data_IF_418906893999
#
_entry.id   IF_418906893999
#
_cell.length_a   1.000
_cell.length_b   1.000
_cell.length_c   1.000
_cell.angle_alpha   90.00
_cell.angle_beta   90.00
_cell.angle_gamma   90.00
#
_symmetry.space_group_name_H-M   'P 1'
#
loop_
_entity.id
_entity.type
_entity.pdbx_description
1 polymer ?
#
# COMPACT_ATOMS: atom_id res chain seq x y z
N UNK A 1 -50.55 -7.07 -5.60
CA UNK A 1 -49.14 -7.80 -6.29
C UNK A 1 -49.20 -6.48 -7.42
N UNK A 2 -47.73 -6.22 -7.61
CA UNK A 2 -47.31 -5.25 -8.89
C UNK A 2 -47.05 -6.02 -10.25
N UNK A 3 -47.27 -5.65 -10.85
CA UNK A 3 -47.37 -6.79 -12.09
C UNK A 3 -45.68 -5.63 -13.28
N UNK A 4 -44.75 -4.64 -12.89
CA UNK A 4 -43.68 -4.09 -12.85
C UNK A 4 -42.91 -3.58 -12.08
N UNK A 5 -41.27 -3.53 -12.31
CA UNK A 5 -40.85 -2.79 -11.34
C UNK A 5 -41.04 -1.42 -11.28
N UNK A 6 -41.06 -0.96 -9.98
CA UNK A 6 -41.35 0.43 -9.32
C UNK A 6 -39.76 1.25 -8.79
N UNK A 7 -39.54 2.23 -8.94
CA UNK A 7 -38.81 3.01 -8.17
C UNK A 7 -39.95 4.10 -7.51
N UNK A 8 -39.09 3.69 -5.84
CA UNK A 8 -39.75 4.86 -5.06
C UNK A 8 -38.21 5.79 -4.66
N UNK A 9 -38.75 6.75 -4.84
CA UNK A 9 -37.67 7.85 -5.14
C UNK A 9 -38.05 8.45 -3.46
N UNK A 10 -37.28 8.11 -2.66
CA UNK A 10 -37.19 8.60 -1.31
C UNK A 10 -35.86 9.55 -0.77
N UNK A 11 -36.61 10.71 -0.43
CA UNK A 11 -35.27 12.06 0.37
C UNK A 11 -35.09 11.77 1.12
N UNK A 12 -33.62 11.50 1.84
CA UNK A 12 -33.61 11.49 3.09
C UNK A 12 -32.07 12.55 3.68
N UNK A 13 -32.06 12.72 5.02
CA UNK A 13 -31.08 13.28 5.31
C UNK A 13 -29.69 12.46 6.11
N UNK A 14 -28.90 12.03 5.62
CA UNK A 14 -27.43 11.65 6.30
C UNK A 14 -27.58 11.92 8.02
N UNK A 15 -27.57 11.09 9.09
CA UNK A 15 -27.62 11.30 10.05
C UNK A 15 -28.22 12.11 10.82
N UNK A 16 -29.60 11.85 10.33
CA UNK A 16 -30.86 12.21 10.79
C UNK A 16 -31.60 11.89 12.00
N UNK A 17 -31.74 13.04 13.09
CA UNK A 17 -32.45 12.77 14.49
C UNK A 17 -31.01 12.55 15.40
N UNK A 18 -29.46 13.14 14.69
CA UNK A 18 -28.23 13.25 15.40
C UNK A 18 -27.90 14.83 15.04
N UNK A 19 -27.60 15.76 15.33
CA UNK A 19 -27.35 17.29 15.19
C UNK A 19 -26.22 17.24 14.88
N UNK A 20 -24.80 16.83 15.28
CA UNK A 20 -23.61 16.85 14.97
C UNK A 20 -23.21 16.05 13.66
N UNK A 21 -23.81 14.55 13.19
CA UNK A 21 -23.86 14.13 12.00
C UNK A 21 -24.68 14.88 10.92
N UNK A 22 -25.95 15.47 11.03
CA UNK A 22 -26.44 16.28 10.40
C UNK A 22 -25.72 17.53 9.89
N UNK A 23 -25.08 18.34 10.19
CA UNK A 23 -24.25 19.30 10.25
C UNK A 23 -23.16 18.59 9.10
N UNK A 24 -22.03 17.67 9.94
CA UNK A 24 -20.91 16.98 9.52
C UNK A 24 -20.72 15.70 8.77
N UNK A 25 -21.76 15.51 7.70
CA UNK A 25 -22.12 13.85 7.55
C UNK A 25 -20.83 13.32 7.07
N UNK A 26 -19.68 13.93 6.31
CA UNK A 26 -19.01 13.22 5.92
C UNK A 26 -17.53 12.51 6.78
N UNK A 27 -17.54 13.54 7.90
CA UNK A 27 -17.19 13.21 9.38
C UNK A 27 -17.36 11.69 9.97
N UNK A 28 -18.70 12.15 9.97
CA UNK A 28 -19.91 11.00 10.75
C UNK A 28 -20.09 10.03 9.88
N UNK A 29 -19.67 9.45 8.66
CA UNK A 29 -20.06 8.45 7.84
C UNK A 29 -19.74 7.04 8.56
N UNK A 30 -19.05 6.93 9.17
CA UNK A 30 -17.97 5.60 9.58
C UNK A 30 -17.69 5.75 11.36
N UNK A 31 -17.87 6.80 12.24
CA UNK A 31 -17.61 7.25 13.31
C UNK A 31 -18.38 6.88 14.08
N UNK A 32 -18.00 5.97 15.24
CA UNK A 32 -19.37 5.97 16.54
C UNK A 32 -19.59 7.78 16.99
N UNK A 33 -20.39 8.02 17.17
CA UNK A 33 -20.62 9.32 18.04
C UNK A 33 -19.88 9.39 19.56
N UNK A 34 -19.20 8.66 19.56
CA UNK A 34 -18.46 9.22 20.91
C UNK A 34 -16.76 8.71 21.49
N UNK A 35 -15.71 8.31 20.36
CA UNK A 35 -14.68 8.37 20.81
C UNK A 35 -14.31 9.38 20.88
N UNK A 36 -12.66 9.74 21.99
CA UNK A 36 -12.56 10.77 22.53
C UNK A 36 -11.17 11.31 21.43
N UNK A 37 -10.84 12.50 21.85
CA UNK A 37 -9.78 13.07 20.87
C UNK A 37 -8.59 12.14 20.85
N UNK A 38 -8.39 11.36 19.51
CA UNK A 38 -6.99 10.51 19.73
C UNK A 38 -6.32 11.45 19.07
N UNK A 39 -4.92 11.31 19.47
CA UNK A 39 -3.87 12.25 18.96
C UNK A 39 -3.64 12.06 17.40
N UNK A 40 -3.92 12.52 16.30
CA UNK A 40 -3.71 12.54 14.98
C UNK A 40 -2.47 12.68 14.30
N UNK A 41 -1.90 11.39 14.59
CA UNK A 41 -0.82 10.55 14.01
C UNK A 41 -0.86 10.87 12.67
N UNK A 42 -0.06 11.03 11.81
CA UNK A 42 0.70 11.69 10.66
C UNK A 42 0.22 10.07 9.73
N UNK A 43 -0.95 10.43 8.80
CA UNK A 43 -1.39 8.88 8.21
C UNK A 43 -0.38 9.27 6.77
N UNK A 44 -0.23 7.69 6.08
CA UNK A 44 -0.02 7.64 3.99
C UNK A 44 -1.38 8.47 3.67
N UNK A 45 -2.25 9.01 3.98
CA UNK A 45 -3.05 9.75 2.97
C UNK A 45 -2.83 11.34 3.31
N UNK A 46 -2.57 11.19 4.78
CA UNK A 46 -2.62 12.99 4.62
C UNK A 46 -0.83 12.78 4.39
N UNK A 47 0.12 12.38 4.19
CA UNK A 47 1.54 12.97 3.61
C UNK A 47 0.92 12.34 2.49
N UNK A 48 0.33 11.44 1.26
CA UNK A 48 0.31 11.56 0.06
C UNK A 48 -0.66 13.14 0.00
N UNK A 49 -1.61 13.34 0.54
CA UNK A 49 -2.28 15.13 0.39
C UNK A 49 -1.33 16.00 0.18
N UNK A 50 -0.91 16.02 1.29
CA UNK A 50 0.22 17.28 1.40
C UNK A 50 1.16 17.07 0.57
N UNK A 51 1.71 16.41 -0.25
CA UNK A 51 2.90 15.86 -1.64
C UNK A 51 1.98 16.01 -2.93
N UNK A 52 0.97 16.01 -2.79
CA UNK A 52 -0.20 16.43 -3.90
C UNK A 52 -0.17 17.83 -3.86
N UNK A 53 -0.90 18.48 -2.83
CA UNK A 53 -0.21 20.19 -3.10
C UNK A 53 0.70 20.42 -3.32
N UNK A 54 2.23 20.39 -2.85
CA UNK A 54 3.13 21.02 -3.53
C UNK A 54 3.54 20.12 -4.75
N UNK A 55 3.54 19.26 -5.37
CA UNK A 55 3.46 18.73 -6.64
C UNK A 55 2.40 19.99 -7.46
N UNK A 56 1.17 19.69 -7.53
CA UNK A 56 0.52 20.81 -8.22
C UNK A 56 1.10 22.56 -8.10
N UNK A 57 1.59 23.29 -6.46
CA UNK A 57 2.30 24.41 -6.80
C UNK A 57 3.74 24.02 -7.89
N UNK A 58 4.19 23.12 -8.19
CA UNK A 58 5.02 23.33 -9.11
C UNK A 58 4.79 22.47 -10.71
N UNK A 59 4.16 21.88 -10.47
CA UNK A 59 3.75 21.04 -11.87
C UNK A 59 2.66 21.43 -12.07
N UNK A 60 1.80 22.13 -13.32
CA UNK A 60 0.64 22.22 -13.92
C UNK A 60 -0.10 21.15 -14.97
N UNK A 61 0.93 20.48 -15.14
CA UNK A 61 0.44 19.17 -15.43
C UNK A 61 0.18 18.22 -15.23
N UNK A 62 -0.07 17.93 -13.72
CA UNK A 62 -0.76 16.82 -12.85
C UNK A 62 -1.58 16.99 -12.33
N UNK A 63 -3.18 16.15 -12.66
CA UNK A 63 -4.42 16.12 -12.17
C UNK A 63 -4.35 14.88 -11.18
N UNK A 64 -5.39 15.15 -10.24
CA UNK A 64 -6.05 14.09 -9.27
C UNK A 64 -7.19 14.09 -9.63
N UNK A 65 -7.25 12.25 -9.37
CA UNK A 65 -8.42 11.76 -10.03
C UNK A 65 -8.90 11.18 -9.00
N UNK A 66 -10.27 11.02 -8.44
CA UNK A 66 -10.64 10.01 -7.06
C UNK A 66 -12.20 9.64 -7.88
N UNK A 67 -12.41 8.61 -7.01
CA UNK A 67 -13.84 7.77 -7.23
C UNK A 67 -15.08 7.73 -5.70
N UNK A 68 -15.32 9.11 -5.83
CA UNK A 68 -15.51 9.49 -4.71
C UNK A 68 -15.11 9.70 -3.01
N UNK A 69 -14.21 9.54 -3.46
CA UNK A 69 -12.88 9.40 -1.88
C UNK A 69 -12.31 10.22 -1.45
N UNK A 70 -12.32 11.52 -1.62
CA UNK A 70 -11.59 12.92 -1.45
C UNK A 70 -11.00 13.07 -0.26
N UNK A 71 -12.41 12.96 0.66
CA UNK A 71 -11.28 13.19 2.27
C UNK A 71 -10.53 11.69 2.27
N UNK A 72 -10.77 10.22 2.31
CA UNK A 72 -10.37 8.84 2.39
C UNK A 72 -9.18 8.79 1.93
N UNK A 73 -8.99 9.48 0.23
CA UNK A 73 -7.33 9.34 -0.11
C UNK A 73 -6.44 10.98 0.59
N UNK A 74 -7.59 11.55 0.85
CA UNK A 74 -6.26 13.19 1.52
C UNK A 74 -6.54 14.18 0.32
N UNK A 75 -7.32 14.09 -0.45
CA UNK A 75 -7.13 15.02 -1.58
C UNK A 75 -7.99 16.14 -1.10
N UNK A 76 -8.99 17.05 -0.07
CA UNK A 76 -9.40 17.45 0.21
C UNK A 76 -8.49 19.30 -0.16
N UNK A 77 -7.32 18.67 -0.19
CA UNK A 77 -6.77 20.51 0.18
C UNK A 77 -6.11 20.35 -0.85
N UNK A 78 -5.95 19.78 -2.03
CA UNK A 78 -5.46 19.61 -3.75
C UNK A 78 -6.61 20.34 -4.57
N UNK A 79 -8.03 19.92 -3.71
CA UNK A 79 -9.06 20.34 -4.88
C UNK A 79 -9.68 21.55 -4.47
N UNK A 80 -9.03 22.13 -3.19
CA UNK A 80 -9.58 23.47 -2.22
C UNK A 80 -8.63 24.51 -3.13
N UNK A 81 -7.20 24.21 -3.89
CA UNK A 81 -6.46 25.19 -3.94
C UNK A 81 -6.36 24.77 -5.73
N UNK A 82 -6.21 23.57 -5.97
CA UNK A 82 -6.54 23.12 -7.98
C UNK A 82 -7.95 22.55 -8.26
N UNK A 83 -8.97 23.01 -8.24
CA UNK A 83 -10.03 22.73 -8.80
C UNK A 83 -10.12 22.51 -10.27
N UNK A 84 -9.82 23.41 -11.02
CA UNK A 84 -9.90 22.77 -12.45
C UNK A 84 -8.57 21.64 -12.34
N UNK A 85 -7.94 21.20 -11.70
CA UNK A 85 -7.59 19.97 -11.89
C UNK A 85 -7.51 18.65 -11.19
N UNK A 86 -8.45 18.56 -10.51
CA UNK A 86 -9.35 17.76 -9.60
C UNK A 86 -10.43 17.25 -9.85
N UNK A 87 -10.84 15.87 -10.38
CA UNK A 87 -11.52 15.26 -10.50
C UNK A 87 -12.46 14.35 -10.08
N UNK A 88 -13.57 14.25 -9.18
CA UNK A 88 -14.24 13.21 -8.53
C UNK A 88 -15.31 12.40 -9.25
N UNK A 89 -14.73 11.31 -9.88
CA UNK A 89 -16.18 10.61 -11.20
C UNK A 89 -16.82 9.90 -10.17
N UNK A 90 -17.54 10.18 -8.81
CA UNK A 90 -18.38 9.57 -8.13
C UNK A 90 -17.70 8.09 -8.15
N UNK A 91 -18.81 7.17 -7.38
CA UNK A 91 -18.60 5.24 -7.20
C UNK A 91 -18.53 5.06 -8.79
N UNK A 92 -17.23 5.33 -9.66
CA UNK A 92 -17.27 5.05 -10.89
C UNK A 92 -15.61 4.59 -11.14
N UNK A 93 -15.05 3.23 -10.31
CA UNK A 93 -13.86 3.23 -10.40
C UNK A 93 -13.38 2.82 -11.81
N UNK A 94 -14.21 2.19 -12.63
CA UNK A 94 -14.08 1.51 -14.00
C UNK A 94 -13.35 3.09 -14.69
N UNK A 95 -14.30 4.38 -14.84
CA UNK A 95 -14.83 5.38 -15.12
C UNK A 95 -13.31 6.60 -14.96
N UNK A 96 -12.90 6.58 -13.57
CA UNK A 96 -11.52 6.85 -13.07
C UNK A 96 -10.21 6.47 -13.51
N UNK A 97 -10.51 4.90 -14.40
CA UNK A 97 -9.21 4.57 -14.47
C UNK A 97 -9.20 5.07 -16.42
N UNK A 98 -10.22 4.76 -16.96
CA UNK A 98 -10.24 5.10 -18.89
C UNK A 98 -10.46 6.62 -18.34
N UNK A 99 -10.75 7.52 -17.63
CA UNK A 99 -10.56 8.80 -18.30
C UNK A 99 -9.28 9.04 -17.86
N UNK A 100 -8.31 8.75 -16.95
CA UNK A 100 -7.03 8.74 -16.97
C UNK A 100 -6.16 8.44 -17.95
N UNK A 101 -6.29 8.01 -18.30
CA UNK A 101 -5.75 6.81 -19.90
C UNK A 101 -6.32 8.28 -20.78
N UNK A 102 -7.60 8.40 -20.92
CA UNK A 102 -7.51 9.39 -22.34
C UNK A 102 -6.76 10.51 -21.72
N UNK A 103 -6.49 11.57 -20.08
CA UNK A 103 -6.28 12.52 -20.16
C UNK A 103 -4.30 11.99 -20.40
N UNK A 104 -4.12 11.01 -19.93
CA UNK A 104 -2.52 10.91 -20.46
C UNK A 104 -2.17 11.16 -21.77
N UNK A 105 -2.93 10.38 -22.79
CA UNK A 105 -2.89 10.45 -24.29
C UNK A 105 -2.79 12.11 -24.46
N UNK A 106 -3.59 12.91 -23.75
CA UNK A 106 -3.83 14.26 -24.04
C UNK A 106 -2.50 15.01 -23.47
N UNK A 107 -1.44 14.64 -22.54
CA UNK A 107 -0.37 14.89 -22.57
C UNK A 107 -0.29 15.40 -21.45
N UNK A 108 -1.33 15.26 -19.92
CA UNK A 108 -1.40 15.57 -18.58
C UNK A 108 -1.24 13.95 -17.59
N UNK A 109 -0.32 14.37 -16.60
CA UNK A 109 0.13 13.12 -15.97
C UNK A 109 -1.02 13.05 -14.92
N UNK A 110 -2.11 12.57 -14.93
CA UNK A 110 -3.06 11.51 -14.31
C UNK A 110 -2.88 11.02 -13.12
N UNK A 111 -2.93 11.47 -11.51
CA UNK A 111 -2.82 10.81 -10.51
C UNK A 111 -4.28 10.09 -9.79
N UNK A 112 -4.27 9.10 -10.07
CA UNK A 112 -5.77 8.18 -9.80
C UNK A 112 -5.58 7.28 -7.96
N UNK A 113 -6.14 8.39 -7.31
CA UNK A 113 -6.10 7.95 -5.71
C UNK A 113 -7.42 7.26 -5.72
N UNK A 114 -6.82 6.13 -5.31
CA UNK A 114 -8.29 5.21 -4.56
C UNK A 114 -7.45 3.99 -4.16
N UNK A 115 -8.23 3.56 -3.73
CA UNK A 115 -8.27 2.23 -2.34
C UNK A 115 -7.85 0.83 -3.19
N UNK A 116 -7.11 0.31 -2.67
CA UNK A 116 -6.71 -1.17 -3.17
C UNK A 116 -7.39 -2.15 -3.73
N UNK A 117 -8.97 -1.91 -2.98
CA UNK A 117 -10.11 -2.79 -2.76
C UNK A 117 -11.13 -2.57 -3.88
N UNK A 118 -11.19 -1.00 -4.00
CA UNK A 118 -12.22 -0.74 -4.98
C UNK A 118 -11.33 -0.55 -6.37
N UNK A 119 -10.28 -0.74 -6.64
CA UNK A 119 -9.30 -0.91 -7.60
C UNK A 119 -9.37 -2.07 -8.41
N UNK A 120 -9.74 -2.63 -7.65
CA UNK A 120 -10.61 -4.57 -8.34
C UNK A 120 -11.52 -4.28 -9.46
N UNK A 121 -11.97 -3.33 -9.10
CA UNK A 121 -13.53 -2.71 -10.11
C UNK A 121 -13.26 -2.38 -11.36
N UNK A 122 -11.64 -1.74 -11.69
CA UNK A 122 -11.30 -1.17 -13.10
C UNK A 122 -10.10 -2.34 -13.47
N UNK A 123 -10.48 -3.40 -13.27
CA UNK A 123 -9.11 -4.31 -13.71
C UNK A 123 -8.92 -3.95 -15.20
N UNK A 124 -10.24 -4.97 -16.12
CA UNK A 124 -10.25 -4.51 -17.18
C UNK A 124 -9.45 -2.94 -18.07
N UNK A 125 -9.76 -1.94 -17.58
CA UNK A 125 -9.41 -0.67 -17.40
C UNK A 125 -8.08 -0.76 -17.40
N UNK A 126 -7.29 -1.29 -16.38
CA UNK A 126 -6.01 -1.16 -16.06
C UNK A 126 -5.04 -2.14 -16.71
N UNK A 127 -5.78 -2.60 -17.58
CA UNK A 127 -5.37 -4.05 -18.67
C UNK A 127 -5.62 -3.72 -20.22
N UNK A 128 -6.70 -2.74 -20.52
CA UNK A 128 -6.72 -2.32 -21.71
C UNK A 128 -6.58 -1.11 -21.88
N UNK A 129 -7.04 0.25 -20.91
CA UNK A 129 -6.96 1.08 -20.93
C UNK A 129 -5.46 2.07 -20.80
N UNK A 130 -4.85 1.54 -19.94
CA UNK A 130 -3.47 1.85 -19.58
C UNK A 130 -2.68 1.12 -19.97
N UNK A 131 -2.46 -0.23 -19.49
CA UNK A 131 -1.28 -1.41 -19.86
C UNK A 131 -0.94 -1.69 -21.47
N UNK A 132 -2.25 -1.84 -22.02
CA UNK A 132 -1.83 -2.28 -23.48
C UNK A 132 -1.60 -0.85 -24.54
N UNK A 133 -2.21 0.58 -23.94
CA UNK A 133 -1.81 1.75 -24.27
C UNK A 133 -0.22 2.27 -24.01
N UNK A 134 0.04 1.90 -23.31
CA UNK A 134 1.23 2.28 -22.12
C UNK A 134 1.15 3.79 -22.35
N UNK A 135 -0.35 4.14 -21.16
CA UNK A 135 -0.23 5.08 -20.94
C UNK A 135 0.40 5.68 -19.54
N UNK A 136 0.87 6.34 -19.37
CA UNK A 136 1.56 7.00 -18.12
C UNK A 136 0.36 7.52 -17.21
N UNK A 137 0.36 6.39 -16.51
CA UNK A 137 -0.65 7.24 -14.89
C UNK A 137 0.36 6.85 -13.65
N UNK A 138 -0.37 7.38 -12.60
CA UNK A 138 0.04 7.02 -11.25
C UNK A 138 -1.22 6.86 -10.51
N UNK A 139 -1.24 5.63 -10.41
CA UNK A 139 -1.70 4.69 -9.10
C UNK A 139 -1.37 5.77 -7.88
N UNK A 140 -2.20 6.18 -6.94
CA UNK A 140 -2.00 6.14 -5.67
C UNK A 140 -2.93 5.24 -5.35
N UNK A 141 -2.44 4.34 -4.24
CA UNK A 141 -3.15 3.25 -3.85
C UNK A 141 -3.09 2.73 -2.48
N UNK A 142 -4.37 3.62 -2.06
CA UNK A 142 -4.67 3.51 -1.06
C UNK A 142 -4.86 2.46 -0.33
N UNK A 143 -5.02 2.50 1.11
CA UNK A 143 -5.54 1.04 1.43
C UNK A 143 -5.48 -0.43 1.33
N UNK A 144 -3.90 -0.39 1.42
CA UNK A 144 -3.12 -1.27 0.64
C UNK A 144 -3.24 -2.57 1.78
N UNK A 145 -3.17 -3.99 1.94
CA UNK A 145 -3.04 -4.68 2.57
C UNK A 145 -4.59 -4.74 3.59
N UNK A 146 -3.91 -5.19 4.67
CA UNK A 146 -5.02 -5.52 6.00
C UNK A 146 -5.99 -3.73 6.31
N UNK A 147 -7.15 -3.51 6.03
CA UNK A 147 -7.95 -2.57 6.29
C UNK A 147 -8.56 -2.52 7.83
N UNK A 148 -8.49 -2.14 8.30
CA UNK A 148 -8.83 -1.76 9.61
C UNK A 148 -10.42 -1.78 9.63
N UNK A 149 -11.00 -2.12 10.43
CA UNK A 149 -12.77 -2.32 10.67
C UNK A 149 -13.77 -2.53 9.56
N UNK A 150 -13.36 -2.30 8.61
CA UNK A 150 -14.36 -2.34 7.40
C UNK A 150 -14.51 -3.77 6.92
N UNK A 151 -13.84 -4.93 7.20
CA UNK A 151 -14.27 -6.28 7.28
C UNK A 151 -13.55 -6.99 5.26
N UNK A 152 -14.23 -8.55 5.71
CA UNK A 152 -13.33 -8.60 4.23
C UNK A 152 -14.08 -8.07 2.70
N UNK A 153 -15.03 -7.40 2.82
CA UNK A 153 -14.90 -6.51 1.48
C UNK A 153 -14.25 -5.73 1.41
N UNK A 154 -13.22 -5.13 2.05
CA UNK A 154 -12.61 -4.02 2.00
C UNK A 154 -10.90 -4.18 1.93
N UNK A 155 -10.56 -5.46 2.44
CA UNK A 155 -9.25 -5.81 2.63
C UNK A 155 -8.86 -5.79 1.24
N UNK A 156 -7.59 -4.64 1.16
CA UNK A 156 -6.71 -4.57 -0.22
C UNK A 156 -5.28 -5.70 -0.11
N UNK A 157 -5.81 -6.46 -0.30
CA UNK A 157 -4.79 -7.32 -0.34
C UNK A 157 -4.20 -8.57 -1.78
N UNK A 158 -5.01 -7.79 -2.47
CA UNK A 158 -5.02 -8.38 -4.20
C UNK A 158 -4.07 -7.33 -4.98
N UNK A 159 -3.37 -6.08 -4.33
CA UNK A 159 -3.31 -4.96 -5.77
C UNK A 159 -2.10 -5.83 -6.81
N UNK A 160 -0.95 -5.95 -5.57
CA UNK A 160 0.07 -6.41 -6.37
C UNK A 160 0.02 -7.69 -7.45
N UNK A 161 -0.60 -8.58 -7.13
CA UNK A 161 -0.99 -9.65 -7.76
C UNK A 161 -1.49 -9.17 -9.57
N UNK A 162 -2.35 -8.02 -9.16
CA UNK A 162 -2.74 -7.90 -11.22
C UNK A 162 -1.62 -6.87 -11.78
N UNK A 163 -1.34 -5.80 -10.82
CA UNK A 163 -0.07 -5.39 -11.36
C UNK A 163 0.98 -5.74 -11.81
N UNK A 164 1.04 -7.02 -11.12
CA UNK A 164 2.17 -8.34 -11.99
C UNK A 164 2.17 -8.61 -13.25
N UNK A 165 0.93 -8.22 -13.79
CA UNK A 165 1.08 -9.01 -14.85
C UNK A 165 1.74 -8.20 -16.20
N UNK A 166 1.80 -6.77 -15.39
CA UNK A 166 2.64 -6.05 -16.65
C UNK A 166 4.08 -5.93 -16.49
N UNK A 167 4.91 -5.73 -17.31
CA UNK A 167 6.68 -6.35 -16.92
C UNK A 167 7.31 -4.49 -16.69
N UNK A 168 6.59 -3.26 -17.46
CA UNK A 168 7.05 -1.96 -17.45
C UNK A 168 6.36 -1.16 -16.39
N UNK A 169 5.35 -1.63 -15.85
CA UNK A 169 4.73 -0.79 -14.68
C UNK A 169 5.77 -0.70 -13.63
N UNK A 170 5.85 0.30 -12.86
CA UNK A 170 6.72 0.28 -11.43
C UNK A 170 5.96 0.21 -10.45
N UNK A 171 6.30 -0.52 -10.04
CA UNK A 171 4.79 -1.06 -8.41
C UNK A 171 5.97 -0.87 -7.01
N UNK A 172 5.49 0.23 -6.25
CA UNK A 172 6.66 0.87 -5.21
C UNK A 172 5.59 0.36 -3.76
N UNK A 173 6.35 0.63 -2.51
CA UNK A 173 5.46 0.79 -1.51
C UNK A 173 6.37 1.13 -0.28
N UNK A 174 6.20 2.43 0.10
CA UNK A 174 6.89 2.92 0.93
C UNK A 174 6.84 2.24 2.25
N UNK A 175 8.06 2.50 2.77
CA UNK A 175 8.29 1.98 4.40
C UNK A 175 7.07 3.27 4.94
N UNK A 176 7.93 4.35 5.10
CA UNK A 176 7.16 5.50 5.75
C UNK A 176 7.12 6.90 4.77
N UNK A 177 6.58 7.77 5.54
CA UNK A 177 6.22 9.46 4.81
C UNK A 177 7.20 9.60 3.76
N UNK A 178 8.51 9.65 3.94
CA UNK A 178 9.41 10.11 3.25
C UNK A 178 9.73 9.43 2.03
N UNK A 179 9.61 7.95 2.10
CA UNK A 179 9.81 7.08 1.19
C UNK A 179 8.54 7.55 0.09
N UNK A 180 7.29 7.40 0.69
CA UNK A 180 6.40 7.73 -0.12
C UNK A 180 6.80 9.57 -0.68
N UNK A 181 7.07 10.37 -0.34
CA UNK A 181 7.09 11.66 -0.90
C UNK A 181 8.11 11.02 -1.88
N UNK A 182 9.23 10.88 -1.72
CA UNK A 182 10.12 10.34 -2.69
C UNK A 182 9.48 9.38 -3.53
N UNK A 183 8.85 8.66 -3.86
CA UNK A 183 8.39 7.74 -4.80
C UNK A 183 7.27 8.50 -5.43
N UNK A 184 6.70 9.20 -4.75
CA UNK A 184 5.82 10.04 -5.86
C UNK A 184 6.45 11.46 -6.80
N UNK A 185 7.52 11.70 -6.11
CA UNK A 185 8.25 12.16 -7.12
C UNK A 185 9.11 12.00 -8.09
N UNK A 186 10.18 10.50 -7.43
CA UNK A 186 10.25 9.27 -8.87
C UNK A 186 9.36 9.14 -9.89
N UNK A 187 7.45 8.85 -9.66
CA UNK A 187 6.96 8.13 -10.26
C UNK A 187 6.63 9.34 -11.06
N UNK A 188 6.68 10.92 -10.94
CA UNK A 188 6.93 12.34 -11.78
C UNK A 188 7.96 11.98 -13.34
N UNK A 189 8.76 11.78 -12.75
CA UNK A 189 9.97 11.67 -13.58
C UNK A 189 10.29 10.45 -14.57
N UNK A 190 9.31 9.45 -14.21
CA UNK A 190 9.09 8.70 -15.28
C UNK A 190 7.95 8.20 -16.29
N UNK A 191 8.66 7.80 -18.03
CA UNK A 191 7.42 7.61 -18.71
C UNK A 191 6.27 6.48 -18.23
N UNK A 192 7.03 5.15 -17.70
CA UNK A 192 6.11 4.34 -17.14
C UNK A 192 4.87 4.22 -16.23
N UNK A 193 3.77 4.01 -16.09
CA UNK A 193 2.81 3.77 -15.05
C UNK A 193 3.48 3.34 -13.66
N UNK A 194 3.20 3.79 -12.98
CA UNK A 194 3.68 4.15 -11.93
C UNK A 194 2.38 3.66 -10.91
N UNK A 195 2.88 2.39 -9.98
CA UNK A 195 1.65 2.40 -8.62
C UNK A 195 2.12 2.24 -7.36
N UNK A 196 2.28 3.14 -6.58
CA UNK A 196 2.25 3.28 -5.30
C UNK A 196 1.54 2.93 -4.06
N UNK A 197 1.41 2.07 -3.51
CA UNK A 197 0.68 1.44 -2.46
C UNK A 197 1.15 1.33 -1.11
N UNK A 198 -0.07 1.98 -0.33
CA UNK A 198 0.83 2.48 0.78
C UNK A 198 -0.88 1.66 2.02
N UNK A 199 -1.14 1.50 3.23
CA UNK A 199 -2.10 0.90 4.28
C UNK A 199 -2.44 2.04 5.00
N UNK A 200 -3.66 1.87 5.24
CA UNK A 200 -4.70 2.74 5.78
C UNK A 200 -4.18 2.64 7.68
N UNK A 201 -2.46 2.76 7.71
CA UNK A 201 -1.90 3.31 8.68
C UNK A 201 -1.00 4.78 8.64
N UNK A 202 -0.19 4.57 10.21
CA UNK A 202 0.86 6.05 10.16
C UNK A 202 1.75 5.97 8.93
N UNK A 203 2.24 7.14 9.07
CA UNK A 203 3.35 7.08 8.00
C UNK A 203 4.50 8.20 8.84
N UNK A 204 4.59 7.83 9.82
CA UNK A 204 5.59 7.79 11.31
C UNK A 204 7.46 7.87 10.14
N UNK A 205 8.26 8.63 9.92
CA UNK A 205 9.53 8.55 9.27
C UNK A 205 10.51 7.49 10.53
N UNK A 206 11.40 6.91 9.64
CA UNK A 206 11.87 5.87 11.11
C UNK A 206 13.53 7.09 10.82
N UNK A 207 14.42 6.61 11.35
CA UNK A 207 15.35 7.85 11.73
C UNK A 207 16.49 7.39 10.92
N UNK A 208 15.90 6.86 9.84
CA UNK A 208 16.93 6.46 8.38
C UNK A 208 16.33 7.22 7.27
N UNK A 209 17.42 7.83 6.65
CA UNK A 209 16.85 8.58 5.69
C UNK A 209 17.68 8.54 4.21
N UNK A 210 17.45 7.11 3.70
CA UNK A 210 18.26 7.47 2.09
C UNK A 210 17.67 7.46 1.33
N UNK A 211 17.77 8.03 0.11
CA UNK A 211 17.74 8.36 -0.99
C UNK A 211 16.65 7.18 -2.10
N UNK A 212 15.74 7.43 -2.71
CA UNK A 212 15.35 6.51 -3.39
C UNK A 212 15.92 6.16 -4.67
N UNK A 213 17.02 5.36 -4.33
CA UNK A 213 17.77 4.72 -5.60
C UNK A 213 17.19 3.88 -6.50
N UNK A 214 16.60 4.52 -8.05
CA UNK A 214 15.37 3.55 -8.91
C UNK A 214 15.58 1.89 -8.67
N UNK A 215 14.54 1.06 -8.38
CA UNK A 215 14.78 -0.03 -8.51
C UNK A 215 15.63 -0.78 -7.71
N UNK A 216 16.07 0.00 -6.76
CA UNK A 216 17.31 -1.09 -5.82
C UNK A 216 16.28 -1.07 -4.24
N UNK A 217 17.22 -2.37 -3.49
CA UNK A 217 16.55 -2.57 -2.42
C UNK A 217 17.18 -1.35 -1.49
N UNK A 218 16.97 -1.32 -0.44
CA UNK A 218 17.63 -0.56 1.03
C UNK A 218 17.61 -1.93 1.79
N UNK A 219 18.93 -1.43 2.24
CA UNK A 219 19.82 -2.35 2.86
C UNK A 219 19.17 -1.17 4.65
N UNK A 220 18.61 -2.16 5.80
CA UNK A 220 18.09 -1.54 6.77
C UNK A 220 18.82 -1.71 7.80
N UNK A 221 19.64 -3.45 7.47
CA UNK A 221 20.55 -3.56 8.70
C UNK A 221 21.54 -4.71 8.32
N UNK A 222 22.92 -4.73 8.59
CA UNK A 222 23.87 -5.45 8.23
C UNK A 222 23.91 -6.91 9.12
N UNK A 223 24.19 -7.78 8.83
CA UNK A 223 23.97 -9.30 9.48
C UNK A 223 24.48 -10.19 8.66
N UNK A 224 24.56 -11.66 9.28
CA UNK A 224 24.53 -12.84 8.55
C UNK A 224 23.91 -13.77 9.13
N UNK A 225 23.67 -14.14 9.99
CA UNK A 225 22.41 -14.48 10.78
C UNK A 225 21.05 -15.18 10.40
N UNK A 226 20.67 -14.06 9.49
CA UNK A 226 18.99 -13.92 8.85
C UNK A 226 18.63 -13.27 7.50
N UNK A 227 18.06 -13.49 6.71
CA UNK A 227 18.12 -12.54 5.42
C UNK A 227 16.82 -12.43 6.13
N UNK A 228 16.12 -10.79 6.09
CA UNK A 228 14.56 -10.54 6.16
C UNK A 228 14.82 -9.79 4.98
N UNK A 229 13.51 -10.00 4.14
CA UNK A 229 12.89 -9.36 2.97
C UNK A 229 11.56 -8.90 3.33
N UNK A 230 11.65 -7.65 2.91
CA UNK A 230 10.08 -7.06 3.74
C UNK A 230 9.76 -5.58 2.37
N UNK A 231 8.42 -6.00 2.02
CA UNK A 231 7.76 -4.53 1.63
C UNK A 231 7.22 -3.58 2.24
N UNK A 232 7.18 -2.56 1.74
CA UNK A 232 6.85 -1.45 2.23
C UNK A 232 6.65 -1.40 3.97
N UNK A 233 5.35 -0.79 4.61
CA UNK A 233 5.12 -0.79 5.89
C UNK A 233 5.74 -1.90 6.67
N UNK A 234 5.75 -2.76 6.09
CA UNK A 234 6.29 -4.24 7.18
C UNK A 234 8.14 -4.14 6.81
N UNK A 235 8.75 -3.36 6.44
CA UNK A 235 9.69 -2.96 6.63
C UNK A 235 10.15 -2.01 7.89
N UNK A 236 9.13 -1.05 8.16
CA UNK A 236 9.14 -0.17 9.11
C UNK A 236 8.99 -0.82 10.88
N UNK A 237 7.86 -2.02 10.31
CA UNK A 237 7.87 -2.96 11.51
C UNK A 237 9.21 -3.94 11.83
N UNK A 238 9.73 -4.53 10.81
CA UNK A 238 11.00 -5.43 10.99
C UNK A 238 12.07 -4.57 11.28
N UNK A 239 12.14 -3.06 11.26
CA UNK A 239 13.20 -2.12 11.85
C UNK A 239 12.81 -1.82 13.03
N UNK A 240 11.87 -1.65 13.56
CA UNK A 240 11.27 -1.41 14.99
C UNK A 240 11.80 -2.29 15.70
N UNK A 241 11.95 -3.92 15.25
CA UNK A 241 12.58 -4.75 16.34
C UNK A 241 13.47 -5.37 15.81
N UNK A 242 14.58 -4.85 15.42
CA UNK A 242 15.98 -4.75 15.35
C UNK A 242 17.38 -4.60 16.43
N UNK A 243 16.96 -3.68 17.46
CA UNK A 243 17.10 -3.56 18.76
C UNK A 243 17.02 -4.71 19.75
N UNK A 244 15.78 -5.17 19.64
CA UNK A 244 14.99 -6.44 20.68
C UNK A 244 16.09 -7.51 20.03
N UNK A 245 16.27 -7.60 18.71
CA UNK A 245 16.86 -9.23 17.96
C UNK A 245 18.18 -9.24 18.05
N UNK A 246 19.15 -7.81 18.30
CA UNK A 246 20.17 -7.92 18.99
C UNK A 246 20.70 -8.02 20.03
N UNK A 247 19.53 -7.98 20.65
CA UNK A 247 19.40 -7.88 22.68
C UNK A 247 19.41 -9.53 22.61
N UNK A 248 19.11 -10.19 21.55
CA UNK A 248 19.13 -11.63 21.47
C UNK A 248 19.81 -12.57 21.12
N UNK A 249 20.68 -11.65 20.54
CA UNK A 249 22.03 -12.18 19.51
C UNK A 249 21.81 -12.34 18.13
N UNK A 250 20.79 -11.62 17.66
CA UNK A 250 20.40 -12.55 16.38
C UNK A 250 20.38 -10.59 15.40
N UNK A 251 21.74 -11.09 14.34
CA UNK A 251 21.93 -10.14 13.37
C UNK A 251 21.18 -10.10 11.95
N UNK A 252 20.21 -9.94 12.12
CA UNK A 252 20.09 -9.72 10.62
C UNK A 252 20.11 -8.79 9.67
N UNK A 253 20.45 -9.67 8.47
CA UNK A 253 20.45 -8.65 7.00
C UNK A 253 18.78 -8.38 6.88
N UNK A 254 18.51 -6.85 6.64
CA UNK A 254 17.29 -6.42 6.34
C UNK A 254 17.27 -6.04 5.26
N UNK A 255 16.72 -6.25 4.28
CA UNK A 255 16.38 -5.69 3.07
C UNK A 255 14.93 -4.86 2.87
N UNK A 256 14.93 -3.77 2.49
CA UNK A 256 13.57 -3.06 2.37
C UNK A 256 13.73 -2.81 0.65
N UNK A 257 12.51 -3.47 0.30
CA UNK A 257 12.69 -3.68 -1.30
C UNK A 257 12.07 -2.96 -1.97
N UNK A 258 11.57 -1.88 -1.43
CA UNK A 258 10.74 -0.54 -2.30
C UNK A 258 9.99 -0.86 -2.95
N UNK A 259 10.33 -1.13 -4.07
CA UNK A 259 9.74 -1.82 -5.45
C UNK A 259 9.73 -3.22 -5.28
N UNK A 260 8.30 -3.67 -5.63
CA UNK A 260 7.70 -4.98 -5.79
C UNK A 260 7.80 -5.14 -7.68
N UNK A 261 7.82 -4.45 -8.46
CA UNK A 261 8.15 -4.08 -9.80
C UNK A 261 9.16 -3.34 -10.22
N UNK A 262 10.26 -3.59 -10.99
CA UNK A 262 11.19 -4.49 -11.23
C UNK A 262 11.81 -4.85 -9.33
N UNK A 263 11.88 -6.09 -9.46
CA UNK A 263 12.45 -6.74 -8.19
C UNK A 263 14.09 -6.59 -8.11
N UNK A 264 14.80 -6.09 -7.18
CA UNK A 264 16.28 -6.02 -7.30
C UNK A 264 16.80 -7.56 -7.11
N UNK A 265 15.98 -8.03 -7.46
CA UNK A 265 16.83 -10.01 -7.61
C UNK A 265 18.51 -10.23 -7.53
N UNK A 266 19.21 -9.66 -8.16
CA UNK A 266 20.76 -9.42 -7.78
C UNK A 266 20.85 -9.48 -6.23
N UNK A 267 20.43 -8.16 -5.85
CA UNK A 267 20.72 -7.81 -4.26
C UNK A 267 20.09 -8.94 -3.22
N UNK A 268 19.04 -9.75 -3.34
CA UNK A 268 18.48 -11.09 -2.64
C UNK A 268 19.23 -12.06 -3.09
N UNK A 269 19.78 -12.22 -4.08
CA UNK A 269 20.45 -13.48 -4.29
C UNK A 269 21.97 -12.96 -3.91
N UNK A 270 22.78 -12.37 -3.60
CA UNK A 270 24.01 -11.66 -3.34
C UNK A 270 24.10 -12.01 -1.59
N UNK A 271 22.79 -12.16 -1.01
CA UNK A 271 22.75 -12.31 0.08
C UNK A 271 21.75 -13.34 0.77
N UNK A 272 20.87 -13.82 0.28
CA UNK A 272 20.31 -15.16 0.75
C UNK A 272 21.64 -16.65 0.17
N UNK A 273 22.31 -16.58 -0.43
CA UNK A 273 23.62 -17.33 -0.90
C UNK A 273 24.64 -17.80 0.13
N UNK A 274 24.64 -16.04 0.74
CA UNK A 274 25.25 -16.39 1.99
C UNK A 274 24.88 -17.02 3.13
N UNK A 275 23.96 -16.34 3.92
CA UNK A 275 23.15 -16.47 4.77
C UNK A 275 21.96 -17.93 4.27
N UNK A 276 21.47 -18.09 3.57
CA UNK A 276 20.37 -19.83 3.58
C UNK A 276 19.64 -19.78 4.40
N UNK A 277 19.11 -18.47 5.12
CA UNK A 277 18.03 -18.71 6.21
C UNK A 277 17.58 -17.12 5.68
N UNK A 278 16.13 -17.34 5.21
CA UNK A 278 15.32 -16.36 4.25
C UNK A 278 13.95 -16.37 5.12
N UNK A 279 13.49 -14.78 5.80
CA UNK A 279 12.16 -15.15 5.94
C UNK A 279 11.62 -13.55 4.87
N UNK A 280 10.47 -13.55 4.29
CA UNK A 280 9.97 -13.03 3.41
C UNK A 280 8.58 -12.11 4.16
N UNK A 281 8.26 -11.02 4.38
CA UNK A 281 7.41 -10.52 4.67
C UNK A 281 6.46 -9.73 4.34
N UNK A 282 5.45 -9.24 4.11
CA UNK A 282 4.18 -8.78 3.15
C UNK A 282 3.00 -8.86 3.72
N UNK A 283 2.19 -7.17 3.37
CA UNK A 283 1.14 -6.93 3.72
C UNK A 283 0.32 -7.83 2.74
N UNK A 284 0.10 -8.52 2.47
CA UNK A 284 -0.46 -8.89 0.66
C UNK A 284 -0.74 -10.47 1.05
N UNK A 285 -1.37 -10.85 0.25
CA UNK A 285 -2.48 -12.38 -0.34
C UNK A 285 -1.13 -12.91 -0.52
N UNK A 286 -0.89 -14.09 0.48
CA UNK A 286 0.23 -15.21 -0.08
C UNK A 286 0.70 -15.51 -1.52
N UNK A 287 -0.49 -15.06 -2.61
CA UNK A 287 -0.19 -15.80 -3.75
C UNK A 287 0.02 -14.04 -4.92
N UNK A 288 0.61 -14.05 -5.47
CA UNK A 288 0.93 -13.19 -6.55
C UNK A 288 1.56 -11.55 -6.00
N UNK A 289 2.22 -12.02 -4.32
CA UNK A 289 3.04 -10.61 -4.19
C UNK A 289 4.70 -11.15 -4.06
N UNK A 290 5.40 -10.15 -3.83
CA UNK A 290 6.75 -10.52 -3.74
C UNK A 290 6.98 -12.00 -3.35
N UNK A 291 6.72 -12.41 -2.17
CA UNK A 291 6.88 -13.69 -2.17
C UNK A 291 6.97 -15.28 -3.03
N UNK A 292 5.49 -14.49 -3.75
CA UNK A 292 5.75 -15.78 -5.19
C UNK A 292 6.16 -15.46 -6.03
N UNK A 293 7.18 -14.20 -6.39
CA UNK A 293 8.07 -13.82 -7.57
C UNK A 293 9.94 -14.21 -7.13
N UNK A 294 10.05 -13.96 -5.29
CA UNK A 294 11.71 -14.28 -5.08
C UNK A 294 11.66 -16.06 -4.46
N UNK A 295 10.48 -16.43 -4.14
CA UNK A 295 10.43 -17.88 -3.70
C UNK A 295 11.16 -18.79 -5.22
N UNK A 296 10.50 -18.70 -6.31
CA UNK A 296 11.19 -19.60 -7.41
C UNK A 296 12.83 -19.34 -7.62
N UNK A 297 13.25 -18.21 -7.27
CA UNK A 297 14.97 -17.64 -8.07
C UNK A 297 15.29 -18.04 -6.37
N UNK A 298 15.04 -18.43 -5.66
CA UNK A 298 15.67 -18.69 -4.16
C UNK A 298 16.15 -20.45 -4.72
N UNK A 299 14.93 -21.32 -5.05
CA UNK A 299 15.02 -22.69 -4.55
C UNK A 299 16.39 -22.89 -5.56
N UNK A 300 16.72 -22.48 -6.30
CA UNK A 300 18.20 -22.65 -7.11
C UNK A 300 19.50 -22.74 -6.01
N UNK A 301 19.56 -22.01 -4.73
CA UNK A 301 20.55 -22.21 -3.73
C UNK A 301 20.14 -23.10 -2.76
N UNK A 302 20.98 -24.12 -2.65
CA UNK A 302 21.56 -25.42 -1.81
C UNK A 302 21.00 -25.05 -0.40
N UNK A 303 20.28 -25.71 -0.26
CA UNK A 303 20.29 -25.26 1.65
C UNK A 303 19.55 -24.36 2.08
N UNK A 304 19.45 -23.67 1.14
CA UNK A 304 18.11 -22.35 1.65
C UNK A 304 16.88 -23.17 2.37
N UNK A 305 16.53 -21.89 3.56
CA UNK A 305 15.82 -22.47 4.43
C UNK A 305 14.51 -21.06 4.17
N UNK A 306 13.18 -21.14 3.33
CA UNK A 306 12.68 -19.83 3.22
C UNK A 306 11.11 -19.80 3.77
N UNK A 307 10.79 -18.81 5.09
CA UNK A 307 10.05 -18.56 5.48
C UNK A 307 9.39 -17.18 4.82
N UNK A 308 7.94 -17.86 4.61
CA UNK A 308 7.01 -16.23 3.82
C UNK A 308 5.76 -15.69 5.12
N UNK A 309 5.86 -14.87 5.62
CA UNK A 309 4.52 -14.35 6.28
C UNK A 309 4.12 -13.27 5.05
N UNK A 310 2.71 -13.61 4.88
CA UNK A 310 1.59 -13.19 4.30
C UNK A 310 0.55 -13.56 4.92
N UNK A 311 -0.41 -12.51 4.43
CA UNK A 311 -2.45 -13.04 4.54
C UNK A 311 -2.35 -14.13 3.86
N UNK A 312 -2.80 -15.37 4.87
CA UNK A 312 -2.97 -16.62 4.07
C UNK A 312 -4.90 -16.96 4.06
N UNK A 313 -5.61 -15.85 4.35
CA UNK A 313 -6.62 -15.93 3.99
C UNK A 313 -7.18 -15.16 2.89
N UNK A 314 -8.22 -15.80 2.12
CA UNK A 314 -9.00 -14.97 0.79
C UNK A 314 -9.71 -13.70 1.68
N UNK A 315 -10.70 -14.12 3.18
CA UNK A 315 -11.28 -12.80 3.55
C UNK A 315 -10.89 -12.88 4.93
N UNK A 316 -10.13 -12.16 5.06
CA UNK A 316 -10.04 -11.65 6.06
C UNK A 316 -10.89 -11.14 7.33
N UNK A 317 -11.20 -10.94 8.43
CA UNK A 317 -13.04 -11.04 9.27
C UNK A 317 -12.48 -9.65 9.30
N UNK A 318 -13.34 -8.89 9.92
CA UNK A 318 -13.47 -7.40 10.62
C UNK A 318 -12.34 -7.94 11.92
N UNK A 319 -11.53 -6.70 11.62
CA UNK A 319 -10.96 -6.45 13.18
C UNK A 319 -9.79 -5.22 13.01
N UNK A 320 -9.42 -4.65 14.32
CA UNK A 320 -8.14 -3.44 14.12
C UNK A 320 -6.75 -3.98 12.91
N UNK A 321 -6.31 -2.83 12.46
CA UNK A 321 -5.21 -3.63 12.14
C UNK A 321 -4.09 -4.44 12.70
N UNK A 322 -4.11 -4.09 14.07
CA UNK A 322 -3.23 -4.84 15.02
C UNK A 322 -3.59 -6.04 15.38
N UNK A 323 -4.54 -6.93 15.37
CA UNK A 323 -5.52 -7.59 15.76
C UNK A 323 -5.47 -8.77 14.49
N UNK A 324 -5.35 -8.14 13.50
CA UNK A 324 -5.68 -8.44 11.84
C UNK A 324 -3.60 -8.91 11.19
N UNK A 325 -3.10 -8.03 11.33
CA UNK A 325 -1.09 -8.18 11.57
C UNK A 325 -1.17 -9.35 12.30
N UNK A 326 -1.41 -9.36 14.19
CA UNK A 326 -0.91 -10.62 15.24
C UNK A 326 -2.01 -11.70 14.53
N UNK A 327 -2.82 -11.76 13.79
CA UNK A 327 -3.59 -13.50 13.33
C UNK A 327 -2.59 -13.83 12.17
N UNK A 328 -1.71 -12.86 11.22
CA UNK A 328 -0.93 -13.91 10.49
C UNK A 328 0.80 -13.60 11.07
N UNK A 329 1.13 -13.09 11.92
CA UNK A 329 2.32 -12.90 12.61
C UNK A 329 3.01 -11.88 11.37
N UNK A 330 2.44 -11.08 10.86
CA UNK A 330 3.06 -9.64 10.10
C UNK A 330 3.19 -8.44 11.50
N UNK A 331 2.97 -8.64 12.82
CA UNK A 331 3.28 -7.03 13.90
C UNK A 331 4.66 -7.84 14.08
N UNK A 332 4.82 -6.71 14.75
CA UNK A 332 6.15 -6.49 15.50
C UNK A 332 6.76 -7.69 16.34
N UNK A 333 5.76 -8.22 17.12
CA UNK A 333 5.64 -9.74 17.81
C UNK A 333 6.21 -10.62 17.13
N UNK A 334 5.43 -10.89 16.26
CA UNK A 334 4.89 -12.22 15.43
C UNK A 334 6.17 -12.24 14.46
N UNK A 335 6.69 -11.13 13.86
CA UNK A 335 7.99 -11.15 13.06
C UNK A 335 9.11 -11.95 13.77
N UNK A 336 9.30 -10.97 15.08
CA UNK A 336 10.21 -11.46 15.97
C UNK A 336 10.38 -13.03 16.36
N UNK A 337 9.14 -13.43 17.26
CA UNK A 337 9.34 -14.58 16.83
C UNK A 337 9.94 -15.90 16.15
N UNK A 338 9.06 -15.44 14.73
CA UNK A 338 9.42 -16.02 13.72
C UNK A 338 10.82 -16.04 13.31
N UNK A 339 11.60 -14.93 13.29
CA UNK A 339 13.05 -14.73 13.59
C UNK A 339 13.93 -15.59 14.11
N UNK A 340 13.51 -15.72 15.74
CA UNK A 340 13.82 -16.27 16.86
C UNK A 340 13.78 -18.13 15.85
N UNK A 341 12.67 -18.59 15.40
CA UNK A 341 12.09 -19.74 15.02
C UNK A 341 13.33 -20.23 13.60
N UNK A 342 13.29 -19.42 13.25
CA UNK A 342 14.26 -19.62 12.08
C UNK A 342 15.81 -19.87 11.97
N UNK A 343 15.93 -18.92 13.39
CA UNK A 343 17.72 -19.23 13.79
C UNK A 343 17.83 -20.14 14.01
N UNK A 344 16.62 -20.37 15.12
CA UNK A 344 16.77 -22.00 16.25
C UNK A 344 17.30 -21.94 17.42
N UNK A 345 16.56 -20.58 18.29
CA UNK A 345 16.47 -19.99 19.71
C UNK A 345 15.05 -20.82 20.18
N UNK A 346 15.39 -21.68 21.17
CA UNK A 346 13.94 -21.50 21.72
C UNK A 346 13.07 -20.94 22.60
N UNK A 347 12.10 -20.89 21.85
CA UNK A 347 10.71 -19.90 21.83
C UNK A 347 10.47 -20.15 23.67
N UNK A 348 10.98 -18.76 24.73
CA UNK A 348 10.04 -19.09 25.75
C UNK A 348 8.51 -19.49 25.34
N UNK A 349 8.30 -20.66 26.23
CA UNK A 349 6.85 -21.04 26.04
C UNK A 349 6.11 -20.48 27.17
#
# INVERSE_FOLDING_TARGET
DLDVPRIVHVITKKGKGLHFAEENPEVYHLSPAFLKKIKKKRTFSKVFGEEMVKIGERRKDVVAITAAMELGTGLKDFKERFPERFFDVGIAEQHAVSFASGLSKGGTIPVVAIYSTFLQRALDQIILDVGLQKNKVIFAVDRAGLVPGDGPTHQGIFDLSYFSFFKDFILMSPKDGNELSRMLNFALQTENTCVIRYPKDSADNLPIDTDLTPYRAEVLSEGDDLLIISLGKMSYYVYNILESLHEEGIYPMVLNMRFANPLDIDTVLKYARKIKKVLIVEDHFQFGGIGTRIKPVLMDITGIKIKHLAVTETYPPVGTREELLKRYKLNEEGIKEECERIVGKKIPT
#
